data_IF_148749733702
#
_entry.id   IF_148749733702
#
_cell.length_a   1.000
_cell.length_b   1.000
_cell.length_c   1.000
_cell.angle_alpha   90.00
_cell.angle_beta   90.00
_cell.angle_gamma   90.00
#
_symmetry.space_group_name_H-M   'P 1'
#
loop_
_entity.id
_entity.type
_entity.pdbx_description
1 polymer ?
#
# COMPACT_ATOMS: atom_id res chain seq x y z
N UNK A 1 6.38 25.06 -8.44
CA UNK A 1 7.76 24.98 -7.65
C UNK A 1 9.04 24.14 -7.49
N UNK A 2 9.97 24.66 -7.89
CA UNK A 2 11.03 23.66 -8.54
C UNK A 2 12.29 23.53 -6.98
N UNK A 3 12.82 22.45 -6.61
CA UNK A 3 13.35 22.46 -5.42
C UNK A 3 14.34 21.05 -5.76
N UNK A 4 15.65 21.51 -6.29
CA UNK A 4 16.76 20.57 -5.76
C UNK A 4 17.70 20.43 -5.36
N UNK A 5 18.28 19.49 -5.00
CA UNK A 5 19.07 19.41 -4.04
C UNK A 5 20.13 18.52 -3.96
N UNK A 6 21.15 18.45 -3.55
CA UNK A 6 22.38 17.86 -3.79
C UNK A 6 22.68 17.49 -2.04
N UNK A 7 23.04 16.10 -1.67
CA UNK A 7 23.65 16.07 -0.37
C UNK A 7 24.92 15.05 -0.50
N UNK A 8 25.74 15.25 -0.09
CA UNK A 8 27.23 14.29 0.12
C UNK A 8 26.89 13.70 1.31
N UNK A 9 27.34 12.27 1.16
CA UNK A 9 27.22 11.38 2.48
C UNK A 9 28.81 10.78 2.59
N UNK A 10 29.01 10.70 3.55
CA UNK A 10 30.72 10.45 4.07
C UNK A 10 30.46 9.16 5.39
N UNK A 11 30.40 8.31 5.64
CA UNK A 11 31.12 7.48 7.01
C UNK A 11 32.27 6.58 6.53
N UNK A 12 33.08 7.27 7.24
CA UNK A 12 34.45 5.85 7.09
C UNK A 12 34.79 4.72 8.26
N UNK A 13 35.27 3.80 7.28
CA UNK A 13 35.96 2.82 8.12
C UNK A 13 36.17 2.90 9.45
N UNK A 14 35.93 2.22 10.53
CA UNK A 14 35.66 2.24 11.40
C UNK A 14 36.45 1.20 11.98
N UNK A 15 36.65 -0.23 10.88
CA UNK A 15 37.07 -1.38 11.55
C UNK A 15 38.45 -1.59 12.36
N UNK A 16 39.56 -0.55 11.95
CA UNK A 16 40.39 -0.78 12.47
C UNK A 16 40.63 0.58 13.68
N UNK A 17 39.83 0.63 14.37
CA UNK A 17 39.65 1.74 15.54
C UNK A 17 39.10 1.06 16.72
N UNK A 18 39.99 0.98 17.99
CA UNK A 18 40.37 0.03 19.48
C UNK A 18 39.13 1.14 19.63
N UNK A 19 38.31 2.07 19.58
CA UNK A 19 37.43 3.05 20.51
C UNK A 19 35.96 2.17 19.88
N UNK A 20 35.85 1.54 18.92
CA UNK A 20 34.78 1.20 17.98
C UNK A 20 34.44 -0.61 17.76
N UNK A 21 35.94 -1.38 17.57
CA UNK A 21 36.12 -2.51 17.47
C UNK A 21 37.07 -3.15 18.33
N UNK A 22 37.12 -3.91 19.03
CA UNK A 22 38.25 -5.34 19.25
C UNK A 22 38.16 -6.63 18.62
N UNK A 23 39.62 -6.52 18.12
CA UNK A 23 40.07 -7.38 17.28
C UNK A 23 40.35 -8.49 18.59
N UNK A 24 39.63 -9.97 17.74
CA UNK A 24 40.06 -11.25 18.83
C UNK A 24 39.85 -12.27 18.19
N UNK A 25 41.04 -13.40 17.49
CA UNK A 25 41.16 -13.85 17.36
C UNK A 25 40.79 -14.15 15.51
N UNK A 26 41.47 -12.82 14.86
CA UNK A 26 41.20 -12.75 13.60
C UNK A 26 39.70 -12.38 13.66
N UNK A 27 38.98 -11.96 14.51
CA UNK A 27 37.42 -11.64 13.74
C UNK A 27 37.49 -10.09 15.01
N UNK A 28 36.72 -9.56 14.28
CA UNK A 28 36.13 -7.89 15.07
C UNK A 28 35.05 -7.96 15.81
N UNK A 29 34.99 -7.67 17.23
CA UNK A 29 33.64 -7.55 17.88
C UNK A 29 33.60 -5.83 17.77
N UNK A 30 32.53 -5.40 17.62
CA UNK A 30 32.00 -4.02 17.75
C UNK A 30 31.19 -4.05 19.01
N UNK A 31 31.67 -2.93 19.50
CA UNK A 31 31.22 -2.60 21.32
C UNK A 31 30.09 -2.01 21.30
N UNK A 32 29.06 -1.36 19.92
CA UNK A 32 27.96 -1.00 20.00
C UNK A 32 26.95 -2.07 19.20
N UNK A 33 27.45 -2.97 18.94
CA UNK A 33 26.18 -4.44 18.47
C UNK A 33 25.42 -4.27 19.03
N UNK A 34 24.18 -4.49 19.15
CA UNK A 34 23.01 -4.36 19.58
C UNK A 34 22.88 -3.12 20.44
N UNK A 35 22.94 -2.16 20.28
CA UNK A 35 22.53 -0.36 20.64
C UNK A 35 21.57 -0.26 19.73
N UNK A 36 20.89 0.83 20.47
CA UNK A 36 19.41 1.35 20.59
C UNK A 36 20.43 2.45 18.69
N UNK A 37 21.23 2.89 18.44
CA UNK A 37 21.73 3.73 16.82
C UNK A 37 21.85 2.38 16.25
N UNK A 38 22.41 1.26 16.38
CA UNK A 38 22.90 0.21 15.57
C UNK A 38 24.05 -0.16 15.59
N UNK A 39 24.81 -1.14 14.74
CA UNK A 39 25.95 -1.16 14.48
C UNK A 39 26.83 -0.49 13.88
N UNK A 40 28.47 -0.08 14.13
CA UNK A 40 29.47 0.78 13.73
C UNK A 40 30.00 0.00 12.40
N UNK A 41 29.94 1.55 11.92
CA UNK A 41 30.46 0.91 9.81
C UNK A 41 32.02 0.20 9.53
N UNK A 42 31.42 -0.99 9.72
CA UNK A 42 32.62 -1.90 8.91
C UNK A 42 33.66 -1.29 7.87
N UNK A 43 32.64 -0.37 6.71
CA UNK A 43 33.35 0.07 5.49
C UNK A 43 33.29 1.15 4.97
N UNK A 44 33.96 1.91 4.38
CA UNK A 44 33.86 3.41 4.31
C UNK A 44 32.22 3.51 3.26
N UNK A 45 31.90 4.40 3.29
CA UNK A 45 30.28 4.93 2.30
C UNK A 45 31.08 6.25 1.69
N UNK A 46 30.94 6.60 0.35
CA UNK A 46 31.08 7.80 -0.09
C UNK A 46 29.76 7.88 -0.86
N UNK A 47 29.02 9.01 -0.82
CA UNK A 47 27.73 8.82 -1.95
C UNK A 47 27.13 10.56 -2.22
N UNK A 48 27.05 10.54 -3.65
CA UNK A 48 26.33 11.54 -3.40
C UNK A 48 24.78 11.66 -3.96
N UNK A 49 23.89 11.92 -3.78
CA UNK A 49 22.69 11.93 -3.79
C UNK A 49 21.98 13.08 -4.53
N UNK A 50 21.51 13.10 -5.73
CA UNK A 50 21.00 14.06 -6.14
C UNK A 50 19.14 14.17 -6.63
N UNK A 51 18.81 15.06 -5.96
CA UNK A 51 17.02 15.17 -5.86
C UNK A 51 16.46 16.58 -7.02
N UNK A 52 15.70 16.21 -7.13
CA UNK A 52 14.85 16.81 -7.92
C UNK A 52 13.38 17.10 -7.46
N UNK A 53 12.54 17.86 -6.62
CA UNK A 53 11.33 18.30 -6.52
C UNK A 53 10.75 19.12 -7.35
N UNK A 54 9.61 19.41 -7.83
CA UNK A 54 8.58 19.92 -8.33
C UNK A 54 7.16 19.78 -7.85
N UNK A 55 6.68 20.91 -7.51
CA UNK A 55 5.32 20.94 -7.30
C UNK A 55 4.32 21.92 -8.36
N UNK A 56 3.56 21.53 -9.09
CA UNK A 56 2.57 21.73 -10.10
C UNK A 56 1.12 22.30 -9.38
N UNK A 57 1.20 23.62 -9.39
CA UNK A 57 -0.30 23.85 -8.87
C UNK A 57 -0.99 24.85 -9.76
N UNK A 58 -2.42 24.88 -9.31
CA UNK A 58 -3.19 26.12 -10.09
C UNK A 58 -3.60 26.91 -9.37
N UNK A 59 -3.99 27.50 -10.38
CA UNK A 59 -5.03 29.10 -9.06
C UNK A 59 -6.51 28.03 -9.40
N UNK A 60 -7.61 27.61 -8.79
CA UNK A 60 -8.91 27.60 -9.11
C UNK A 60 -9.51 29.04 -8.07
N UNK A 61 -10.68 29.87 -9.24
CA UNK A 61 -11.93 30.45 -8.10
C UNK A 61 -13.09 29.48 -7.71
N UNK A 62 -12.66 29.39 -6.26
CA UNK A 62 -14.07 28.81 -5.72
C UNK A 62 -14.93 29.41 -4.81
N UNK A 63 -15.71 29.53 -5.13
CA UNK A 63 -17.34 30.55 -4.28
C UNK A 63 -16.38 31.74 -4.48
N UNK A 64 -16.15 32.22 -5.45
CA UNK A 64 -15.49 33.95 -5.45
C UNK A 64 -14.14 33.68 -4.86
N UNK A 65 -13.50 32.48 -4.02
CA UNK A 65 -12.26 33.13 -3.51
C UNK A 65 -10.96 32.04 -4.36
N UNK A 66 -9.83 32.52 -4.66
CA UNK A 66 -8.87 31.74 -5.41
C UNK A 66 -7.70 31.30 -4.29
N UNK A 67 -7.94 29.90 -4.53
CA UNK A 67 -7.65 29.00 -3.81
C UNK A 67 -6.84 28.03 -4.83
N UNK A 68 -5.48 27.93 -3.96
CA UNK A 68 -4.05 27.21 -4.60
C UNK A 68 -4.37 26.00 -4.38
N UNK A 69 -4.58 25.13 -5.95
CA UNK A 69 -4.61 23.57 -5.44
C UNK A 69 -3.39 22.87 -6.26
N UNK A 70 -2.77 21.86 -5.34
CA UNK A 70 -1.44 20.94 -6.02
C UNK A 70 -2.47 20.24 -6.91
N UNK A 71 -1.93 19.75 -8.01
CA UNK A 71 -2.60 19.28 -9.16
C UNK A 71 -1.32 18.21 -9.00
N UNK A 72 -0.02 18.20 -8.61
CA UNK A 72 0.70 16.95 -8.82
C UNK A 72 2.00 17.06 -7.83
N UNK A 73 2.77 16.05 -7.64
CA UNK A 73 4.20 16.81 -7.30
C UNK A 73 5.18 15.69 -8.22
N UNK A 74 6.18 16.08 -8.70
CA UNK A 74 7.13 15.06 -9.47
C UNK A 74 8.20 15.14 -8.65
N UNK A 75 9.08 14.38 -8.06
CA UNK A 75 10.37 14.08 -7.17
C UNK A 75 11.29 13.08 -8.56
N UNK A 76 12.06 13.46 -8.79
CA UNK A 76 13.29 12.78 -9.44
C UNK A 76 14.34 12.53 -8.39
N UNK A 77 15.22 11.53 -8.58
CA UNK A 77 16.43 10.77 -7.41
C UNK A 77 17.22 9.97 -8.34
N UNK A 78 18.50 10.38 -7.93
CA UNK A 78 19.70 9.70 -8.66
C UNK A 78 20.88 9.66 -7.23
N UNK A 79 21.94 8.84 -7.53
CA UNK A 79 23.29 8.82 -6.81
C UNK A 79 23.91 8.29 -7.16
N UNK A 80 25.08 8.40 -6.77
CA UNK A 80 26.31 8.30 -7.19
C UNK A 80 27.29 7.45 -6.04
N UNK A 81 27.51 6.81 -6.16
CA UNK A 81 28.80 5.89 -5.07
C UNK A 81 29.91 5.15 -5.38
N UNK A 82 31.04 6.55 -4.85
CA UNK A 82 32.25 6.42 -5.00
C UNK A 82 33.29 4.94 -4.70
N UNK A 83 32.64 4.75 -3.86
CA UNK A 83 33.01 3.35 -3.07
C UNK A 83 32.73 1.85 -4.20
N UNK A 84 31.95 2.12 -4.66
CA UNK A 84 31.56 1.14 -5.77
C UNK A 84 32.49 0.54 -6.93
N UNK A 85 33.09 -0.46 -7.24
CA UNK A 85 33.91 -0.57 -8.61
C UNK A 85 33.31 -0.36 -9.50
N UNK A 86 31.70 -1.22 -9.73
CA UNK A 86 30.97 -1.20 -11.34
C UNK A 86 29.64 -0.67 -10.63
N UNK A 87 28.97 0.13 -11.58
CA UNK A 87 27.83 0.25 -11.45
C UNK A 87 27.79 1.74 -10.38
N UNK A 88 28.72 2.40 -10.57
CA UNK A 88 28.62 3.48 -9.91
C UNK A 88 27.28 4.45 -9.57
N UNK A 89 26.37 4.49 -10.61
CA UNK A 89 25.37 5.75 -11.05
C UNK A 89 24.50 4.61 -10.91
N UNK A 90 23.50 4.88 -9.17
CA UNK A 90 22.34 4.94 -9.26
C UNK A 90 21.24 4.69 -10.00
N UNK A 91 20.31 3.76 -10.51
CA UNK A 91 18.97 3.87 -10.90
C UNK A 91 18.38 5.23 -10.33
N UNK A 92 17.69 6.00 -11.87
CA UNK A 92 17.00 7.34 -11.86
C UNK A 92 15.52 6.80 -11.34
N UNK A 93 15.07 7.07 -10.32
CA UNK A 93 13.84 6.87 -9.73
C UNK A 93 13.32 8.74 -9.99
N UNK A 94 11.38 8.22 -10.37
CA UNK A 94 10.91 9.10 -10.71
C UNK A 94 9.56 8.89 -9.89
N UNK A 95 9.11 9.43 -9.05
CA UNK A 95 7.93 9.40 -8.63
C UNK A 95 7.06 10.56 -8.75
N UNK A 96 5.51 10.35 -9.24
CA UNK A 96 4.47 11.48 -9.16
C UNK A 96 3.49 11.28 -8.93
N UNK A 97 3.01 12.09 -7.94
CA UNK A 97 1.99 12.32 -6.91
C UNK A 97 0.76 13.02 -7.00
N UNK A 98 -0.51 12.61 -7.31
CA UNK A 98 -2.02 13.78 -7.78
C UNK A 98 -2.84 12.85 -5.96
N UNK A 99 -3.00 14.28 -5.23
CA UNK A 99 -4.06 13.62 -4.60
C UNK A 99 -5.61 14.72 -5.27
N UNK A 100 -6.85 14.20 -5.26
CA UNK A 100 -7.25 14.65 -5.72
C UNK A 100 -7.91 15.29 -4.28
N UNK A 101 -9.43 16.05 -4.50
CA UNK A 101 -10.33 16.59 -3.55
C UNK A 101 -11.25 15.98 -3.39
N UNK A 102 -11.55 14.85 -3.80
CA UNK A 102 -13.05 13.63 -3.85
C UNK A 102 -12.40 12.21 -3.03
N UNK A 103 -10.58 12.91 -2.78
CA UNK A 103 -10.22 11.29 -1.80
C UNK A 103 -9.75 10.69 -2.92
N UNK A 104 -9.46 10.96 -4.06
CA UNK A 104 -8.78 10.03 -5.12
C UNK A 104 -6.71 10.40 -5.14
N UNK A 105 -6.18 9.11 -5.27
CA UNK A 105 -4.99 9.40 -5.91
C UNK A 105 -4.66 8.61 -6.86
N UNK A 106 -3.36 9.26 -7.52
CA UNK A 106 -2.63 8.52 -8.62
C UNK A 106 -1.44 8.69 -7.90
N UNK A 107 -0.61 7.98 -8.26
CA UNK A 107 0.48 7.27 -8.20
C UNK A 107 1.33 6.69 -8.52
N UNK A 108 2.42 6.94 -9.82
CA UNK A 108 3.27 7.03 -10.43
C UNK A 108 4.13 6.65 -10.25
N UNK A 109 5.37 5.44 -9.75
CA UNK A 109 6.75 5.43 -9.76
C UNK A 109 7.67 4.88 -10.88
N UNK A 110 8.57 4.86 -12.09
CA UNK A 110 9.47 4.90 -12.92
C UNK A 110 10.82 4.64 -11.87
N UNK A 111 11.26 3.29 -12.82
CA UNK A 111 12.63 3.09 -12.07
C UNK A 111 13.66 3.32 -13.67
N UNK A 112 14.35 4.26 -14.10
CA UNK A 112 15.58 3.86 -15.15
C UNK A 112 17.08 3.20 -14.79
N UNK A 113 17.37 2.83 -15.67
CA UNK A 113 18.58 2.10 -15.31
C UNK A 113 19.54 3.04 -17.04
N UNK A 114 20.45 3.40 -16.13
CA UNK A 114 21.90 4.68 -16.97
C UNK A 114 22.69 3.21 -17.68
N UNK A 115 22.77 1.71 -17.73
CA UNK A 115 23.43 1.02 -17.97
C UNK A 115 22.97 0.24 -18.99
N UNK A 116 24.10 -0.12 -19.73
CA UNK A 116 23.54 -1.09 -21.34
C UNK A 116 23.11 -2.23 -20.77
N UNK A 117 22.45 -3.20 -21.41
CA UNK A 117 21.93 -4.06 -21.41
C UNK A 117 22.42 -5.34 -21.93
N UNK A 118 23.30 -6.47 -22.19
CA UNK A 118 23.53 -7.21 -23.52
C UNK A 118 22.91 -8.23 -23.38
N UNK A 119 21.58 -8.45 -24.75
CA UNK A 119 20.70 -9.13 -24.19
C UNK A 119 21.08 -10.15 -24.79
N UNK A 120 22.43 -10.87 -25.26
CA UNK A 120 22.85 -11.80 -26.12
C UNK A 120 23.76 -12.72 -24.61
N UNK A 121 24.41 -11.92 -24.10
CA UNK A 121 24.86 -12.88 -22.83
C UNK A 121 23.80 -12.25 -21.75
N UNK A 122 22.77 -11.72 -21.81
CA UNK A 122 21.76 -11.81 -20.60
C UNK A 122 22.09 -11.10 -19.41
N UNK A 123 23.62 -10.00 -19.44
CA UNK A 123 23.92 -9.53 -18.32
C UNK A 123 24.05 -8.02 -18.74
N UNK A 124 23.66 -7.07 -17.11
CA UNK A 124 24.00 -5.96 -16.96
C UNK A 124 25.07 -5.51 -17.36
N UNK A 125 25.75 -4.08 -17.94
CA UNK A 125 27.02 -3.72 -18.62
C UNK A 125 27.60 -2.95 -18.01
N UNK A 126 28.90 -2.54 -17.60
CA UNK A 126 28.73 -1.33 -16.87
C UNK A 126 29.58 -0.07 -17.51
N UNK A 127 28.71 0.35 -19.02
CA UNK A 127 28.78 0.94 -19.92
C UNK A 127 27.40 1.99 -19.73
N UNK A 128 27.88 3.18 -19.42
CA UNK A 128 26.48 4.02 -19.45
C UNK A 128 26.04 4.45 -20.65
N UNK A 129 24.84 4.45 -20.97
CA UNK A 129 24.12 4.16 -22.05
C UNK A 129 23.00 5.87 -22.19
N UNK A 130 23.30 5.97 -23.41
CA UNK A 130 22.89 7.60 -23.87
C UNK A 130 21.44 8.00 -23.66
N UNK A 131 20.32 7.13 -23.14
CA UNK A 131 19.52 7.22 -23.12
C UNK A 131 19.17 6.42 -21.69
N UNK A 132 18.65 6.96 -20.69
CA UNK A 132 18.56 5.58 -19.42
C UNK A 132 17.61 4.90 -19.79
N UNK A 133 17.30 3.18 -19.39
CA UNK A 133 16.58 2.43 -20.36
C UNK A 133 15.31 2.58 -18.89
N UNK A 134 14.23 1.94 -19.07
CA UNK A 134 13.08 2.40 -18.09
C UNK A 134 13.18 0.54 -18.06
N UNK A 135 13.69 0.58 -16.34
CA UNK A 135 13.17 -0.94 -15.96
C UNK A 135 12.29 -1.35 -15.06
N UNK A 136 11.47 -0.50 -14.45
CA UNK A 136 10.49 -0.45 -13.61
C UNK A 136 9.48 0.39 -13.89
N UNK A 137 7.96 0.01 -13.70
CA UNK A 137 6.76 1.08 -13.27
C UNK A 137 5.77 0.16 -12.69
N UNK A 138 5.55 1.48 -11.39
CA UNK A 138 4.77 1.21 -10.80
C UNK A 138 3.75 2.22 -11.00
N UNK A 139 2.53 2.03 -11.48
CA UNK A 139 1.32 2.43 -11.06
C UNK A 139 0.19 2.18 -10.20
N UNK A 140 -0.32 3.26 -9.16
CA UNK A 140 -1.48 2.67 -8.41
C UNK A 140 -2.50 4.08 -8.28
N UNK A 141 -3.89 4.07 -8.68
CA UNK A 141 -5.16 4.45 -8.18
C UNK A 141 -5.73 4.49 -7.53
N UNK A 142 -6.47 5.22 -6.68
CA UNK A 142 -7.73 4.66 -6.23
C UNK A 142 -8.83 6.05 -5.90
N UNK A 143 -9.93 5.30 -6.33
CA UNK A 143 -11.28 6.18 -6.58
C UNK A 143 -12.31 5.78 -5.44
N UNK A 144 -12.69 6.96 -4.92
CA UNK A 144 -13.91 6.64 -4.03
C UNK A 144 -15.34 7.36 -4.64
N UNK A 145 -16.10 6.41 -4.48
CA UNK A 145 -17.28 7.01 -5.53
C UNK A 145 -18.16 6.54 -3.88
N UNK A 146 -19.17 7.88 -3.85
CA UNK A 146 -20.23 7.88 -2.97
C UNK A 146 -21.62 8.29 -3.13
N UNK A 147 -22.72 7.88 -2.92
CA UNK A 147 -23.90 7.70 -2.96
C UNK A 147 -24.73 8.99 -1.66
N UNK A 148 -25.45 9.55 -1.53
CA UNK A 148 -25.77 10.58 -1.32
C UNK A 148 -25.59 10.13 0.15
N UNK A 149 -25.55 11.36 1.18
CA UNK A 149 -25.55 11.22 2.59
C UNK A 149 -26.62 11.37 3.27
N UNK A 150 -26.64 9.91 3.95
CA UNK A 150 -28.35 9.92 5.00
C UNK A 150 -27.43 10.82 6.38
N UNK A 151 -28.37 11.90 6.40
CA UNK A 151 -28.57 12.44 8.09
C UNK A 151 -28.41 11.39 9.30
N UNK A 152 -27.24 11.52 9.70
CA UNK A 152 -26.74 10.40 11.15
C UNK A 152 -27.98 10.45 12.15
N UNK A 153 -28.79 9.24 11.67
CA UNK A 153 -29.59 8.74 12.45
C UNK A 153 -28.41 7.91 14.06
N UNK A 154 -28.53 8.54 15.15
CA UNK A 154 -27.68 8.05 16.03
C UNK A 154 -28.23 6.66 16.44
N UNK A 155 -27.63 5.99 15.98
CA UNK A 155 -27.18 4.52 16.48
C UNK A 155 -26.81 3.84 17.68
N UNK A 156 -27.44 3.91 18.14
CA UNK A 156 -27.51 3.25 19.77
C UNK A 156 -26.02 1.96 19.90
N UNK A 157 -24.99 2.27 19.72
CA UNK A 157 -23.69 1.02 19.80
C UNK A 157 -23.70 0.23 20.86
N UNK A 158 -24.76 -0.46 21.40
CA UNK A 158 -24.88 -1.50 22.51
C UNK A 158 -24.80 -3.07 21.43
N UNK A 159 -24.25 -3.64 22.15
CA UNK A 159 -24.00 -5.16 21.91
C UNK A 159 -23.02 -5.98 21.13
N UNK A 160 -22.28 -5.48 19.54
CA UNK A 160 -21.62 -5.44 18.99
C UNK A 160 -20.19 -6.47 19.52
N UNK A 161 -19.84 -7.35 18.75
CA UNK A 161 -18.37 -7.96 18.35
C UNK A 161 -17.48 -6.18 18.10
N UNK A 162 -16.14 -6.37 18.33
CA UNK A 162 -15.38 -5.07 17.34
C UNK A 162 -15.44 -5.55 16.13
N UNK A 163 -15.25 -6.53 15.21
CA UNK A 163 -15.40 -6.37 14.36
C UNK A 163 -16.59 -6.44 13.58
N UNK A 164 -18.26 -6.57 14.22
CA UNK A 164 -19.20 -5.98 13.69
C UNK A 164 -19.02 -4.62 13.41
N UNK A 165 -19.29 -4.17 14.93
CA UNK A 165 -19.03 -2.42 14.88
C UNK A 165 -18.30 -1.34 14.02
N UNK A 166 -17.19 -2.54 13.83
CA UNK A 166 -16.54 -1.21 12.97
C UNK A 166 -16.72 -1.98 11.33
N UNK A 167 -17.46 -3.18 11.02
CA UNK A 167 -18.23 -2.36 9.67
C UNK A 167 -19.60 -1.87 9.69
N UNK A 168 -20.21 -1.72 10.88
CA UNK A 168 -21.18 -0.48 10.81
C UNK A 168 -20.76 0.65 10.87
N UNK A 169 -19.96 1.05 11.45
CA UNK A 169 -19.51 2.50 11.35
C UNK A 169 -18.67 2.27 10.06
N UNK A 170 -18.25 1.75 9.49
CA UNK A 170 -18.19 2.04 7.82
C UNK A 170 -19.30 2.26 6.89
N UNK A 171 -20.30 1.66 7.28
CA UNK A 171 -21.39 1.96 6.42
C UNK A 171 -22.37 3.02 7.16
N UNK A 172 -22.42 3.88 8.25
CA UNK A 172 -23.39 4.42 8.91
C UNK A 172 -23.88 6.02 8.06
N UNK A 173 -22.80 6.32 7.58
CA UNK A 173 -22.90 7.73 6.30
C UNK A 173 -23.21 7.96 5.36
N UNK A 174 -23.69 6.72 4.08
CA UNK A 174 -24.01 6.96 3.08
C UNK A 174 -24.85 5.77 2.61
N UNK A 175 -26.06 6.41 1.23
CA UNK A 175 -26.43 4.98 0.92
C UNK A 175 -25.58 4.13 0.38
N UNK A 176 -24.67 4.28 -0.40
CA UNK A 176 -23.68 3.49 -0.93
C UNK A 176 -22.35 3.88 -0.65
N UNK A 177 -21.11 3.22 -0.65
CA UNK A 177 -19.83 3.86 -0.96
C UNK A 177 -19.09 2.68 -1.73
N UNK A 178 -18.44 2.98 -2.88
CA UNK A 178 -17.47 2.25 -3.55
C UNK A 178 -15.86 2.78 -3.84
N UNK A 179 -15.22 2.24 -3.52
CA UNK A 179 -13.56 2.23 -3.41
C UNK A 179 -12.79 1.40 -4.77
N UNK A 180 -12.29 2.02 -5.88
CA UNK A 180 -12.18 1.29 -6.73
C UNK A 180 -10.59 1.53 -6.45
N UNK A 181 -9.87 0.46 -6.83
CA UNK A 181 -8.29 0.51 -6.41
C UNK A 181 -7.48 0.01 -7.63
N UNK A 182 -6.87 0.57 -8.25
CA UNK A 182 -6.35 -0.33 -9.47
C UNK A 182 -4.45 -0.21 -9.28
N UNK A 183 -3.74 -1.66 -9.69
CA UNK A 183 -2.35 -1.01 -9.35
C UNK A 183 -1.65 -1.90 -10.79
N UNK A 184 -0.83 -1.41 -10.78
CA UNK A 184 0.02 -1.82 -12.29
C UNK A 184 1.53 -1.81 -12.12
N UNK A 185 2.34 -2.82 -12.10
CA UNK A 185 3.20 -3.27 -11.58
C UNK A 185 4.29 -4.09 -12.92
N UNK A 186 5.04 -3.12 -13.61
CA UNK A 186 6.42 -3.77 -14.64
C UNK A 186 7.35 -4.07 -13.88
N UNK A 187 8.30 -5.15 -13.92
CA UNK A 187 9.65 -5.09 -13.90
C UNK A 187 10.13 -6.10 -15.19
N UNK A 188 11.26 -4.84 -15.83
CA UNK A 188 12.21 -5.45 -16.61
C UNK A 188 13.25 -4.86 -16.56
N UNK A 189 13.89 -5.86 -15.49
CA UNK A 189 15.21 -4.93 -15.25
C UNK A 189 16.06 -6.33 -15.87
N UNK A 190 15.46 -7.24 -16.03
CA UNK A 190 15.79 -8.22 -17.29
C UNK A 190 14.99 -8.03 -18.52
N UNK A 191 15.21 -7.26 -19.58
CA UNK A 191 14.32 -6.93 -20.42
C UNK A 191 14.09 -8.17 -21.33
N UNK A 192 14.81 -9.48 -21.36
CA UNK A 192 13.90 -10.66 -21.81
C UNK A 192 12.80 -11.60 -21.03
N UNK A 193 12.97 -11.67 -19.61
CA UNK A 193 12.14 -11.92 -18.77
C UNK A 193 11.23 -10.66 -17.78
N UNK A 194 10.07 -10.04 -18.60
CA UNK A 194 9.19 -9.09 -17.98
C UNK A 194 8.47 -9.80 -17.13
N UNK A 195 8.11 -9.11 -15.67
CA UNK A 195 7.19 -9.72 -14.98
C UNK A 195 6.12 -8.57 -14.66
N UNK A 196 4.83 -8.67 -15.00
CA UNK A 196 3.95 -8.16 -14.89
C UNK A 196 2.79 -8.38 -14.00
N UNK A 197 2.24 -7.30 -13.26
CA UNK A 197 0.93 -7.81 -12.30
C UNK A 197 -0.06 -6.65 -12.97
N UNK A 198 -0.96 -7.14 -12.74
CA UNK A 198 -2.11 -5.87 -13.09
C UNK A 198 -3.39 -6.34 -12.19
N UNK A 199 -3.59 -5.44 -10.68
CA UNK A 199 -4.52 -5.69 -10.04
C UNK A 199 -6.05 -4.23 -10.03
N UNK A 200 -7.06 -5.47 -9.84
CA UNK A 200 -8.16 -4.34 -9.91
C UNK A 200 -9.06 -4.56 -8.26
N UNK A 201 -8.83 -3.55 -7.32
CA UNK A 201 -9.33 -4.02 -6.11
C UNK A 201 -10.73 -3.39 -5.79
N UNK A 202 -12.01 -3.93 -5.35
CA UNK A 202 -13.41 -3.26 -5.08
C UNK A 202 -13.60 -3.46 -3.51
N UNK A 203 -13.62 -2.05 -3.00
CA UNK A 203 -14.55 -2.17 -1.52
C UNK A 203 -15.97 -1.39 -1.58
N UNK A 204 -17.02 -2.24 -1.79
CA UNK A 204 -18.60 -1.71 -1.88
C UNK A 204 -18.99 -1.69 -0.60
N UNK A 205 -19.39 -0.86 0.16
CA UNK A 205 -20.80 -0.82 0.70
C UNK A 205 -22.01 -0.24 0.62
N UNK A 206 -23.12 -1.03 0.87
CA UNK A 206 -24.27 -0.50 0.03
C UNK A 206 -25.52 -0.73 1.26
N UNK A 207 -26.28 0.18 1.82
CA UNK A 207 -27.13 0.26 2.60
C UNK A 207 -28.35 0.21 1.88
N UNK A 208 -28.82 -1.46 1.54
CA UNK A 208 -30.40 -1.31 0.97
C UNK A 208 -31.44 -0.73 1.50
N UNK A 209 -31.95 -1.01 2.80
CA UNK A 209 -32.52 -0.35 3.59
C UNK A 209 -31.90 0.04 4.79
N UNK A 210 -32.87 1.09 5.51
CA UNK A 210 -31.77 1.36 6.92
C UNK A 210 -31.50 0.30 7.68
N UNK A 211 -32.15 -1.63 7.63
CA UNK A 211 -31.79 -2.63 8.67
C UNK A 211 -30.75 -3.36 7.61
N UNK A 212 -31.00 -3.14 6.22
CA UNK A 212 -30.29 -3.82 5.60
C UNK A 212 -28.48 -3.51 4.99
N UNK A 213 -27.20 -3.80 5.24
CA UNK A 213 -26.28 -3.45 4.67
C UNK A 213 -25.31 -4.54 4.40
N UNK A 214 -24.95 -4.33 3.39
CA UNK A 214 -23.98 -5.02 2.29
C UNK A 214 -22.41 -5.13 2.09
N UNK A 215 -21.65 -5.46 2.35
CA UNK A 215 -20.24 -5.15 1.93
C UNK A 215 -19.54 -6.03 0.74
N UNK A 216 -19.20 -5.27 0.17
CA UNK A 216 -18.58 -6.44 -1.04
C UNK A 216 -16.78 -6.09 -1.63
N UNK A 217 -16.14 -6.72 -1.06
CA UNK A 217 -14.66 -7.19 -1.14
C UNK A 217 -14.33 -7.93 -2.59
N UNK A 218 -13.55 -7.16 -3.22
CA UNK A 218 -12.96 -8.32 -4.55
C UNK A 218 -11.72 -7.98 -4.74
N UNK A 219 -11.34 -8.69 -5.63
CA UNK A 219 -9.43 -8.46 -5.93
C UNK A 219 -9.61 -9.08 -7.05
N UNK A 220 -9.46 -8.83 -8.17
CA UNK A 220 -9.67 -9.15 -9.63
C UNK A 220 -8.06 -9.13 -10.52
N UNK A 221 -7.57 -10.27 -11.00
CA UNK A 221 -6.14 -10.28 -11.59
C UNK A 221 -6.94 -9.51 -13.33
N UNK A 222 -6.41 -8.59 -13.57
CA UNK A 222 -6.74 -8.73 -14.88
C UNK A 222 -6.20 -9.33 -16.34
N UNK A 223 -4.84 -9.14 -15.68
CA UNK A 223 -3.88 -9.97 -17.12
C UNK A 223 -4.20 -11.62 -17.18
N UNK A 224 -4.52 -12.19 -15.75
CA UNK A 224 -5.31 -13.66 -16.05
C UNK A 224 -6.77 -13.43 -16.39
N UNK A 225 -7.36 -12.53 -16.33
CA UNK A 225 -8.70 -12.58 -16.04
C UNK A 225 -9.47 -13.49 -15.30
N UNK A 226 -8.79 -13.24 -13.82
CA UNK A 226 -9.89 -14.21 -12.68
C UNK A 226 -9.66 -13.47 -11.83
N UNK A 227 -10.65 -14.35 -10.54
CA UNK A 227 -11.16 -13.52 -9.64
C UNK A 227 -10.27 -14.22 -8.14
N UNK A 228 -9.62 -13.88 -7.90
CA UNK A 228 -8.35 -14.18 -6.84
C UNK A 228 -8.61 -14.09 -5.48
N UNK A 229 -9.67 -13.09 -5.24
CA UNK A 229 -10.53 -13.27 -3.86
C UNK A 229 -11.72 -12.19 -3.85
N UNK A 230 -12.67 -13.15 -3.49
CA UNK A 230 -14.22 -12.31 -2.79
C UNK A 230 -14.85 -12.44 -1.52
N UNK A 231 -15.63 -11.48 -1.19
CA UNK A 231 -16.11 -11.67 0.16
C UNK A 231 -17.04 -10.99 0.15
N UNK A 232 -18.31 -11.57 0.23
CA UNK A 232 -19.71 -10.91 1.01
C UNK A 232 -19.91 -11.06 2.36
N UNK A 233 -20.31 -9.69 2.85
CA UNK A 233 -20.45 -9.65 4.10
C UNK A 233 -21.77 -8.77 4.13
N UNK A 234 -22.53 -9.73 4.48
CA UNK A 234 -24.67 -9.51 4.85
C UNK A 234 -24.74 -9.01 6.52
N UNK A 235 -25.01 -8.00 6.68
CA UNK A 235 -25.98 -7.87 7.85
C UNK A 235 -27.18 -7.08 7.78
N UNK A 236 -28.40 -7.62 8.54
CA UNK A 236 -29.52 -7.61 8.98
C UNK A 236 -30.02 -7.08 10.05
N UNK A 237 -30.51 -6.09 10.65
CA UNK A 237 -31.48 -5.64 12.08
C UNK A 237 -32.91 -6.23 12.06
N UNK A 238 -33.35 -7.07 12.73
CA UNK A 238 -34.66 -7.55 12.63
C UNK A 238 -35.63 -7.19 13.97
N UNK A 239 -35.87 -6.37 14.65
CA UNK A 239 -36.31 -6.22 15.68
C UNK A 239 -35.93 -6.42 16.52
N UNK A 240 -36.04 -7.86 17.22
CA UNK A 240 -34.83 -7.56 18.50
C UNK A 240 -34.23 -8.54 18.24
N UNK A 241 -33.44 -9.58 17.06
CA UNK A 241 -32.87 -9.97 16.03
C UNK A 241 -31.56 -9.42 15.32
N UNK A 242 -30.16 -10.01 15.51
CA UNK A 242 -29.41 -9.32 14.78
C UNK A 242 -28.98 -10.79 13.62
N UNK A 243 -29.00 -10.66 12.28
CA UNK A 243 -28.59 -11.46 11.32
C UNK A 243 -27.01 -10.98 10.75
N UNK A 244 -26.21 -11.91 10.61
CA UNK A 244 -24.73 -11.63 9.96
C UNK A 244 -24.57 -12.69 9.36
N UNK A 245 -23.71 -12.51 7.94
CA UNK A 245 -23.41 -13.09 7.42
C UNK A 245 -21.86 -12.81 6.43
N UNK A 246 -21.16 -14.17 6.62
CA UNK A 246 -19.57 -13.11 6.05
C UNK A 246 -19.29 -14.59 4.99
N UNK A 247 -19.24 -14.53 3.52
CA UNK A 247 -18.97 -15.48 3.04
C UNK A 247 -18.05 -15.07 2.23
N UNK A 248 -16.96 -16.29 1.57
CA UNK A 248 -15.37 -16.02 1.05
C UNK A 248 -15.70 -17.63 0.02
N UNK A 249 -16.06 -17.70 -0.99
CA UNK A 249 -16.63 -18.84 -1.69
C UNK A 249 -15.25 -19.17 -2.37
N UNK A 250 -14.57 -18.64 -2.17
CA UNK A 250 -13.16 -19.17 -3.17
C UNK A 250 -11.77 -18.36 -2.53
N UNK A 251 -10.80 -19.27 -3.33
CA UNK A 251 -9.35 -18.93 -2.37
C UNK A 251 -9.44 -19.92 -1.21
N UNK A 252 -7.90 -19.25 -1.07
CA UNK A 252 -7.13 -20.38 0.39
C UNK A 252 -8.44 -19.40 1.90
N UNK A 253 -9.01 -18.83 1.36
CA UNK A 253 -9.87 -17.74 2.47
C UNK A 253 -11.29 -18.64 2.64
N UNK A 254 -11.35 -19.73 2.01
CA UNK A 254 -12.57 -20.08 1.88
C UNK A 254 -13.28 -20.15 2.85
N UNK A 255 -14.78 -19.85 3.43
CA UNK A 255 -15.33 -19.91 4.25
C UNK A 255 -16.67 -19.44 4.39
N UNK A 256 -17.81 -19.62 5.24
CA UNK A 256 -18.96 -19.39 5.44
C UNK A 256 -19.09 -19.05 6.84
N UNK A 257 -19.00 -17.71 7.68
CA UNK A 257 -19.34 -17.48 9.18
C UNK A 257 -21.04 -16.83 8.64
N UNK A 258 -22.05 -17.66 9.61
CA UNK A 258 -23.15 -17.40 9.80
C UNK A 258 -23.56 -17.14 11.42
N UNK A 259 -24.50 -16.17 11.75
CA UNK A 259 -25.17 -16.00 12.96
C UNK A 259 -26.29 -15.22 13.03
N UNK A 260 -27.03 -15.71 13.65
CA UNK A 260 -28.17 -15.06 14.68
C UNK A 260 -28.32 -14.95 16.25
N UNK A 261 -28.50 -14.03 16.18
CA UNK A 261 -28.90 -13.59 17.76
C UNK A 261 -29.36 -12.32 18.15
N UNK A 262 -29.67 -12.51 19.63
CA UNK A 262 -30.52 -11.56 20.08
C UNK A 262 -29.70 -10.21 20.76
N UNK A 263 -30.07 -9.28 20.14
CA UNK A 263 -29.56 -7.88 20.50
C UNK A 263 -29.75 -7.57 21.74
N UNK A 264 -30.24 -8.33 22.83
CA UNK A 264 -30.05 -7.92 24.21
C UNK A 264 -29.13 -8.40 24.82
N UNK A 265 -27.95 -7.62 25.76
CA UNK A 265 -26.65 -8.08 26.09
C UNK A 265 -26.64 -9.22 27.62
N UNK A 266 -28.27 -9.49 28.31
CA UNK A 266 -28.21 -10.46 29.26
C UNK A 266 -28.75 -11.71 27.70
N UNK A 267 -29.37 -11.55 26.51
CA UNK A 267 -29.63 -12.77 26.14
C UNK A 267 -28.69 -13.07 24.65
N UNK A 268 -27.42 -12.81 24.91
CA UNK A 268 -26.50 -12.68 24.20
C UNK A 268 -25.89 -13.83 23.82
N UNK A 269 -26.09 -14.76 24.78
CA UNK A 269 -25.88 -16.06 24.20
C UNK A 269 -26.76 -16.94 23.63
N UNK A 270 -27.83 -16.84 23.16
CA UNK A 270 -29.30 -17.19 23.07
C UNK A 270 -28.70 -16.42 21.29
N UNK A 271 -28.31 -17.80 20.96
CA UNK A 271 -27.28 -17.37 19.40
C UNK A 271 -26.95 -19.09 18.29
N UNK A 272 -27.79 -18.77 17.29
CA UNK A 272 -27.24 -19.51 16.00
C UNK A 272 -26.09 -19.40 15.54
N UNK A 273 -25.46 -19.78 15.48
CA UNK A 273 -23.85 -20.07 14.57
C UNK A 273 -23.54 -20.98 13.75
N UNK A 274 -23.11 -20.60 12.70
CA UNK A 274 -22.64 -21.97 11.69
C UNK A 274 -20.93 -21.26 10.84
N UNK A 275 -20.25 -22.12 11.71
CA UNK A 275 -18.99 -21.80 11.12
C UNK A 275 -18.40 -23.13 9.89
N UNK A 276 -17.37 -22.16 8.79
CA UNK A 276 -17.12 -23.48 7.62
C UNK A 276 -16.01 -22.88 7.32
N UNK A 277 -14.74 -23.79 7.15
CA UNK A 277 -13.47 -23.45 6.41
C UNK A 277 -12.60 -22.91 7.07
N UNK A 278 -12.07 -21.21 7.12
CA UNK A 278 -11.14 -20.88 7.88
C UNK A 278 -12.31 -20.42 9.08
N UNK A 279 -13.16 -19.98 9.20
CA UNK A 279 -14.31 -19.76 10.24
C UNK A 279 -14.13 -20.94 11.22
N UNK A 280 -13.73 -22.04 11.01
CA UNK A 280 -13.63 -23.21 12.06
C UNK A 280 -12.42 -23.55 13.13
N UNK A 281 -11.00 -22.76 11.98
CA UNK A 281 -9.71 -22.44 12.83
C UNK A 281 -10.12 -21.07 13.71
N UNK A 282 -10.85 -20.61 13.88
CA UNK A 282 -10.40 -19.41 14.43
C UNK A 282 -11.26 -19.59 15.35
N UNK A 283 -10.57 -19.91 16.82
CA UNK A 283 -11.43 -20.21 17.89
C UNK A 283 -11.77 -18.91 18.54
N UNK A 284 -12.47 -18.38 18.78
CA UNK A 284 -12.94 -17.21 19.60
C UNK A 284 -11.80 -16.81 20.75
N UNK A 285 -11.32 -15.24 20.68
CA UNK A 285 -10.96 -14.68 21.31
C UNK A 285 -11.85 -13.86 21.72
#
# INVERSE_FOLDING_TARGET
>A
VLTPSISLSYSPNYLNNDNYFQEFNDEYYDYFSGSLIGSTSRSSSKKINIALGNVFQAKSLFDNEEEKINLFSLRMNTGYDFNKNDFKLSNLNTSIRSKLRNGSSIDINLTHDFYKYDKIQNKRENEIDSLPRLTGIRFSTSFLLKGKEKLKEETKEQGFSESTKEFINQLSSNNWSTRIGISYTLNKINPLNKIENFWLNTNTSINVTNNWKLNYNARFNVLDKDIVRHNLTLYREIDCWEFFVDWTPNGYAKGLYFRLNLKSDILRDLKIEQKTGIYTTRSSF
#
